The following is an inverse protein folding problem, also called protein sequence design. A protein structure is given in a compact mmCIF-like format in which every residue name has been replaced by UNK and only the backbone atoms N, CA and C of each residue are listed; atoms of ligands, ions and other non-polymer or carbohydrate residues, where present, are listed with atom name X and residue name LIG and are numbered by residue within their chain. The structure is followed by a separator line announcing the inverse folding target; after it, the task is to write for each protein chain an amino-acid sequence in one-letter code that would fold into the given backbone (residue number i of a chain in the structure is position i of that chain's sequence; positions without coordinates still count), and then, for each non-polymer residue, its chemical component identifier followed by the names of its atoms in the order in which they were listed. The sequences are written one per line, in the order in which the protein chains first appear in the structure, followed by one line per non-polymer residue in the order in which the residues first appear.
data_IF_757027578533
#
_entry.id   IF_757027578533
#
_cell.length_a   1.000
_cell.length_b   1.000
_cell.length_c   1.000
_cell.angle_alpha   90.00
_cell.angle_beta   90.00
_cell.angle_gamma   90.00
#
_symmetry.space_group_name_H-M   'P 1'
#
loop_
_entity.id
_entity.type
_entity.pdbx_description
1 polymer ?
#
# COMPACT_ATOMS: atom_id res chain seq x y z
N UNK A 1 -33.89 -13.75 -3.48
CA UNK A 1 -32.22 -13.92 -3.15
C UNK A 1 -31.73 -13.36 -4.11
N UNK A 2 -30.75 -12.66 -3.23
CA UNK A 2 -29.77 -11.81 -3.96
C UNK A 2 -28.04 -12.12 -4.14
N UNK A 3 -27.48 -11.53 -5.03
CA UNK A 3 -25.76 -12.02 -5.39
C UNK A 3 -25.57 -10.72 -4.70
N UNK A 4 -24.58 -11.16 -3.60
CA UNK A 4 -23.88 -9.81 -2.71
C UNK A 4 -22.18 -10.49 -3.31
N UNK A 5 -21.04 -9.45 -3.50
CA UNK A 5 -19.91 -9.44 -3.14
C UNK A 5 -19.59 -8.36 -2.07
N UNK A 6 -18.73 -8.82 -1.43
CA UNK A 6 -18.66 -8.33 -0.33
C UNK A 6 -16.96 -8.66 -0.10
N UNK A 7 -16.15 -6.78 0.25
CA UNK A 7 -14.77 -6.93 0.11
C UNK A 7 -14.34 -6.11 1.50
N UNK A 8 -13.38 -6.50 2.04
CA UNK A 8 -12.58 -5.79 2.84
C UNK A 8 -11.24 -4.28 3.02
N UNK A 9 -10.77 -3.91 3.23
CA UNK A 9 -9.43 -3.35 3.04
C UNK A 9 -8.59 -4.20 3.04
N UNK A 10 -7.51 -4.00 1.98
CA UNK A 10 -6.81 -5.10 1.79
C UNK A 10 -5.49 -5.21 2.81
N UNK A 11 -5.09 -5.94 3.22
CA UNK A 11 -3.99 -5.84 4.42
C UNK A 11 -3.00 -5.67 4.05
N UNK A 12 -1.95 -4.72 4.04
CA UNK A 12 -0.50 -4.24 3.66
C UNK A 12 0.23 -5.71 4.18
N UNK A 13 1.06 -6.41 2.94
CA UNK A 13 2.11 -7.03 3.15
C UNK A 13 3.33 -6.93 3.37
N UNK A 14 3.34 -5.65 4.72
CA UNK A 14 4.96 -5.53 4.98
C UNK A 14 4.61 -5.52 6.83
N UNK A 15 3.88 -6.18 7.32
CA UNK A 15 3.66 -6.73 8.65
C UNK A 15 2.75 -7.34 9.38
N UNK A 16 2.22 -7.81 10.76
CA UNK A 16 1.64 -8.50 11.21
C UNK A 16 0.71 -7.88 11.00
N UNK A 17 -1.08 -8.64 11.35
CA UNK A 17 -1.92 -7.75 11.49
C UNK A 17 -2.05 -7.64 12.76
N UNK A 18 -3.01 -6.32 12.85
CA UNK A 18 -3.18 -5.49 13.93
C UNK A 18 -4.47 -5.69 13.89
N UNK A 19 -4.82 -5.25 15.44
CA UNK A 19 -6.20 -5.30 16.07
C UNK A 19 -7.68 -4.59 14.87
N UNK A 20 -6.37 -3.42 14.47
CA UNK A 20 -7.50 -2.75 13.76
C UNK A 20 -8.00 -3.59 12.55
N UNK A 21 -6.92 -4.31 11.57
CA UNK A 21 -7.50 -5.02 10.61
C UNK A 21 -8.42 -6.20 10.74
N UNK A 22 -8.30 -7.01 12.00
CA UNK A 22 -8.78 -8.12 12.56
C UNK A 22 -10.66 -7.48 12.90
N UNK A 23 -10.89 -6.00 13.48
CA UNK A 23 -12.07 -5.40 13.77
C UNK A 23 -13.19 -5.52 12.74
N UNK A 24 -12.06 -4.85 11.44
CA UNK A 24 -12.82 -4.71 10.09
C UNK A 24 -13.36 -5.97 9.92
N UNK A 25 -12.49 -7.18 9.62
CA UNK A 25 -12.55 -8.43 8.62
C UNK A 25 -13.52 -9.39 9.45
N UNK A 26 -13.76 -8.80 10.72
CA UNK A 26 -14.91 -9.77 11.92
C UNK A 26 -15.92 -9.20 11.18
N UNK A 27 -16.36 -7.48 11.21
CA UNK A 27 -17.41 -6.84 11.09
C UNK A 27 -18.00 -7.00 9.91
N UNK A 28 -16.98 -7.22 8.87
CA UNK A 28 -17.35 -7.90 7.56
C UNK A 28 -18.08 -9.39 7.46
N UNK A 29 -17.09 -10.13 8.17
CA UNK A 29 -17.44 -11.69 8.50
C UNK A 29 -18.96 -11.81 8.78
N UNK A 30 -19.07 -11.51 9.75
CA UNK A 30 -20.57 -11.09 10.97
C UNK A 30 -21.48 -11.16 9.67
N UNK A 31 -21.12 -9.95 9.50
CA UNK A 31 -22.54 -9.26 8.17
C UNK A 31 -22.80 -9.99 6.61
N UNK A 32 -21.27 -11.05 6.48
CA UNK A 32 -21.38 -12.17 5.40
C UNK A 32 -22.47 -13.18 5.79
N UNK A 33 -21.98 -13.42 7.25
CA UNK A 33 -22.91 -14.71 7.62
C UNK A 33 -24.00 -14.64 7.68
N UNK A 34 -24.52 -13.34 8.43
CA UNK A 34 -26.12 -13.23 8.16
C UNK A 34 -26.64 -12.93 6.81
N UNK A 35 -25.67 -12.87 5.77
CA UNK A 35 -26.58 -12.45 3.84
C UNK A 35 -26.61 -14.27 3.83
N UNK A 36 -25.91 -14.72 4.05
CA UNK A 36 -26.00 -16.41 4.26
C UNK A 36 -26.91 -17.28 4.53
N UNK A 37 -27.14 -16.52 5.91
CA UNK A 37 -28.31 -17.77 6.55
C UNK A 37 -29.48 -16.69 6.37
N UNK A 38 -29.75 -15.59 5.42
CA UNK A 38 -30.71 -15.04 5.25
C UNK A 38 -31.48 -15.93 3.45
N UNK A 39 -30.09 -16.55 3.11
CA UNK A 39 -30.74 -17.37 2.03
C UNK A 39 -30.07 -16.61 0.80
N UNK A 40 -29.23 -15.39 0.74
CA UNK A 40 -28.89 -15.01 -0.32
C UNK A 40 -27.70 -15.02 -0.73
N UNK A 41 -26.90 -15.28 -1.93
CA UNK A 41 -25.95 -15.57 -2.73
C UNK A 41 -25.10 -14.84 -2.45
N UNK A 42 -24.15 -14.70 -1.63
CA UNK A 42 -23.25 -13.58 -0.78
C UNK A 42 -21.58 -14.69 -0.74
N UNK A 43 -20.45 -13.36 -1.40
CA UNK A 43 -19.33 -14.36 -1.52
C UNK A 43 -18.73 -12.97 -1.06
N UNK A 44 -17.36 -13.21 0.44
CA UNK A 44 -16.40 -12.36 0.56
C UNK A 44 -15.09 -12.84 -0.02
N UNK A 45 -14.31 -12.07 -0.42
CA UNK A 45 -13.30 -11.77 -0.94
C UNK A 45 -12.15 -10.77 -0.67
N UNK A 46 -10.90 -11.08 0.05
CA UNK A 46 -10.16 -10.43 0.18
C UNK A 46 -8.47 -11.05 -0.42
N UNK A 47 -7.33 -9.53 -0.26
CA UNK A 47 -6.45 -10.03 -0.98
C UNK A 47 -4.90 -9.60 0.12
N UNK A 48 -4.33 -9.57 -0.11
CA UNK A 48 -3.00 -9.10 0.55
C UNK A 48 -2.55 -7.94 -0.69
N UNK A 49 -2.44 -6.70 0.09
CA UNK A 49 -1.57 -5.84 -0.67
C UNK A 49 0.04 -5.86 -0.95
N UNK A 50 0.27 -6.58 -1.77
CA UNK A 50 1.93 -6.94 -1.99
C UNK A 50 2.86 -6.16 -2.55
N UNK A 51 2.39 -4.89 -2.95
CA UNK A 51 3.24 -4.06 -3.38
C UNK A 51 3.58 -2.61 -2.53
N UNK A 52 4.78 -1.75 -3.42
CA UNK A 52 4.97 -0.98 -2.89
C UNK A 52 6.52 -0.69 -2.30
N UNK A 53 7.46 0.17 -2.09
CA UNK A 53 8.49 0.64 -1.55
C UNK A 53 8.94 0.02 0.30
N UNK A 54 7.60 0.10 0.49
CA UNK A 54 7.73 -0.34 2.11
C UNK A 54 8.70 -2.08 2.30
N UNK A 55 7.75 -2.65 1.44
CA UNK A 55 8.09 -4.18 1.12
C UNK A 55 9.30 -3.90 0.66
N UNK A 56 10.00 -3.75 -0.46
CA UNK A 56 11.30 -3.88 -0.78
C UNK A 56 12.69 -3.63 0.36
N UNK A 57 12.55 -2.42 1.20
CA UNK A 57 12.91 -1.60 2.03
C UNK A 57 13.39 -2.79 3.31
N UNK A 58 11.66 -3.08 3.92
CA UNK A 58 11.85 -4.60 4.77
C UNK A 58 12.69 -5.53 3.87
N UNK A 59 12.56 -6.37 3.12
CA UNK A 59 12.88 -7.50 2.50
C UNK A 59 14.66 -7.03 2.49
N UNK A 60 15.37 -6.24 2.20
CA UNK A 60 16.31 -5.76 1.83
C UNK A 60 17.17 -5.72 3.61
N UNK A 61 16.41 -4.71 4.30
CA UNK A 61 16.47 -5.48 5.80
C UNK A 61 16.81 -6.33 6.45
N UNK A 62 16.13 -7.53 6.03
CA UNK A 62 15.85 -8.58 6.15
C UNK A 62 16.68 -9.70 5.69
N UNK A 63 17.48 -9.21 4.54
CA UNK A 63 18.20 -9.68 3.41
C UNK A 63 17.75 -11.19 2.77
N UNK A 64 16.36 -11.28 2.38
CA UNK A 64 14.98 -11.88 1.76
C UNK A 64 14.91 -11.50 0.48
N UNK A 65 14.11 -11.83 -0.26
CA UNK A 65 13.81 -11.31 -1.89
C UNK A 65 11.94 -10.69 -1.38
N UNK A 66 11.67 -9.75 -1.68
CA UNK A 66 10.44 -9.17 -1.79
C UNK A 66 9.13 -10.42 -1.62
N UNK A 67 9.61 -11.32 -2.73
CA UNK A 67 8.47 -12.32 -2.79
C UNK A 67 8.61 -13.45 -1.69
N UNK A 68 9.38 -13.55 -1.34
CA UNK A 68 10.04 -14.46 -0.13
C UNK A 68 9.15 -13.86 1.04
N UNK A 69 9.28 -12.67 0.85
CA UNK A 69 8.54 -11.73 2.21
C UNK A 69 7.21 -11.46 2.64
N UNK A 70 6.53 -11.23 1.07
CA UNK A 70 5.24 -10.87 1.30
C UNK A 70 4.80 -12.69 0.98
N UNK A 71 5.31 -13.55 0.57
CA UNK A 71 4.36 -15.20 1.16
C UNK A 71 4.32 -15.30 2.26
N UNK A 72 5.49 -15.43 2.99
CA UNK A 72 5.81 -15.31 4.89
C UNK A 72 4.29 -14.68 5.53
N UNK A 73 4.72 -13.13 4.82
CA UNK A 73 3.48 -12.58 5.28
C UNK A 73 1.71 -13.11 5.31
N UNK A 74 1.76 -13.12 3.78
CA UNK A 74 0.47 -14.18 3.59
C UNK A 74 0.35 -15.20 4.38
N UNK A 75 1.33 -15.93 4.27
CA UNK A 75 1.05 -16.96 5.91
C UNK A 75 0.61 -16.76 7.10
N UNK A 76 1.14 -15.45 7.47
CA UNK A 76 0.93 -15.56 8.86
C UNK A 76 -0.56 -14.75 8.64
N UNK A 77 -1.24 -13.85 8.26
CA UNK A 77 -2.58 -13.33 7.90
C UNK A 77 -3.47 -14.36 7.48
N UNK A 78 -3.28 -15.46 6.95
CA UNK A 78 -4.11 -15.92 6.34
C UNK A 78 -4.52 -17.54 7.54
N UNK A 79 -3.24 -17.45 8.97
CA UNK A 79 -3.17 -18.35 10.31
C UNK A 79 -4.01 -17.29 11.20
N UNK A 80 -4.03 -16.02 10.77
CA UNK A 80 -4.45 -14.96 11.96
C UNK A 80 -6.26 -14.73 11.79
N UNK A 81 -6.33 -14.86 10.29
CA UNK A 81 -7.43 -14.40 10.00
C UNK A 81 -8.63 -16.18 10.25
N UNK A 82 -7.98 -17.15 10.16
CA UNK A 82 -8.42 -18.12 10.48
C UNK A 82 -8.31 -19.12 11.88
N UNK A 83 -7.60 -18.21 13.01
CA UNK A 83 -7.46 -17.99 14.17
C UNK A 83 -9.13 -17.31 14.58
N UNK A 84 -9.14 -16.30 14.35
CA UNK A 84 -10.59 -15.48 14.50
C UNK A 84 -12.02 -16.01 13.87
N UNK A 85 -11.75 -17.00 13.09
CA UNK A 85 -12.81 -17.69 12.30
C UNK A 85 -13.38 -16.90 11.18
N UNK A 86 -12.63 -16.08 10.80
CA UNK A 86 -12.75 -15.41 9.60
C UNK A 86 -13.30 -15.97 7.86
N UNK A 87 -14.11 -15.95 7.51
CA UNK A 87 -14.16 -16.62 6.29
C UNK A 87 -14.57 -16.49 5.07
N UNK A 88 -13.25 -15.78 4.69
CA UNK A 88 -13.13 -15.64 2.93
C UNK A 88 -13.64 -16.89 2.48
N UNK A 89 -14.35 -16.01 1.14
CA UNK A 89 -14.50 -17.75 0.28
C UNK A 89 -13.11 -17.26 -0.81
N UNK A 90 -12.82 -16.42 -0.81
CA UNK A 90 -11.08 -16.08 -1.84
C UNK A 90 -10.90 -14.94 -0.75
N UNK A 91 -9.28 -15.35 -0.58
CA UNK A 91 -8.02 -14.55 -0.07
C UNK A 91 -6.84 -15.08 -1.06
N UNK A 92 -6.74 -13.91 -1.45
CA UNK A 92 -5.55 -13.89 -2.27
C UNK A 92 -4.40 -13.20 -2.57
N UNK A 93 -4.00 -12.83 -3.79
CA UNK A 93 -2.84 -11.58 -3.37
C UNK A 93 -2.51 -10.79 -4.62
N UNK A 94 -2.47 -9.33 -4.02
CA UNK A 94 -2.02 -8.16 -5.56
C UNK A 94 -1.16 -9.02 -6.23
N UNK A 95 0.01 -9.64 -5.44
CA UNK A 95 0.86 -10.25 -6.44
C UNK A 95 0.50 -11.32 -7.49
N UNK A 96 -0.06 -11.33 -7.38
CA UNK A 96 -0.79 -12.92 -8.64
C UNK A 96 -1.22 -12.92 -10.39
N UNK A 97 -0.09 -13.54 -10.76
CA UNK A 97 -0.55 -13.79 -12.42
C UNK A 97 -1.70 -12.81 -13.23
N UNK A 98 -3.13 -13.84 -11.97
CA UNK A 98 -3.99 -13.08 -12.78
C UNK A 98 -4.30 -11.52 -12.25
N UNK A 99 -4.15 -10.94 -11.33
CA UNK A 99 -4.31 -9.88 -11.10
C UNK A 99 -2.75 -8.68 -11.76
N UNK A 100 -2.08 -9.02 -12.23
CA UNK A 100 -1.09 -8.97 -13.35
C UNK A 100 -1.94 -8.59 -14.69
N UNK A 101 -2.60 -9.69 -15.33
CA UNK A 101 -3.13 -9.89 -16.47
C UNK A 101 -4.22 -8.60 -16.58
N UNK A 102 -4.95 -8.51 -15.37
CA UNK A 102 -6.08 -7.90 -15.12
C UNK A 102 -5.49 -6.28 -15.36
N UNK A 103 -4.90 -5.91 -14.34
CA UNK A 103 -4.10 -4.65 -14.00
C UNK A 103 -3.58 -4.15 -15.29
N UNK A 104 -2.93 -4.87 -15.94
CA UNK A 104 -2.17 -4.43 -17.44
C UNK A 104 -3.32 -3.96 -18.66
N UNK A 105 -4.11 -5.25 -18.46
CA UNK A 105 -5.44 -5.45 -19.25
C UNK A 105 -6.39 -3.74 -19.31
N UNK A 106 -6.55 -3.50 -18.27
CA UNK A 106 -7.79 -2.16 -17.74
C UNK A 106 -6.38 -0.93 -18.04
N UNK A 107 -4.79 -1.08 -17.71
CA UNK A 107 -4.07 -0.01 -18.24
C UNK A 107 -4.68 0.35 -19.92
N UNK A 108 -4.14 -0.27 -20.71
CA UNK A 108 -3.82 -0.78 -21.93
C UNK A 108 -5.19 -0.34 -22.61
N UNK A 109 -6.35 -0.71 -21.77
CA UNK A 109 -7.76 0.04 -22.55
C UNK A 109 -7.89 1.66 -22.22
N UNK A 110 -7.66 1.94 -20.93
CA UNK A 110 -7.52 3.68 -20.47
C UNK A 110 -6.70 4.56 -21.56
N UNK A 111 -5.25 3.85 -21.83
CA UNK A 111 -4.41 4.26 -22.44
C UNK A 111 -5.18 4.06 -24.23
N UNK A 112 -5.34 3.32 -24.60
CA UNK A 112 -5.98 3.75 -26.11
C UNK A 112 -7.33 4.00 -26.36
N UNK A 113 -8.04 4.16 -25.22
CA UNK A 113 -9.32 5.15 -25.09
C UNK A 113 -9.04 7.02 -24.89
N UNK A 114 -7.45 6.98 -24.46
CA UNK A 114 -7.13 8.34 -24.60
C UNK A 114 -7.18 9.03 -23.28
N UNK A 115 -7.52 8.07 -22.16
CA UNK A 115 -8.14 8.63 -20.98
C UNK A 115 -6.25 8.61 -20.25
N UNK A 116 -5.40 8.30 -20.37
CA UNK A 116 -4.24 8.77 -19.73
C UNK A 116 -3.37 10.15 -20.27
N UNK A 117 -2.94 10.66 -19.58
CA UNK A 117 -1.88 11.45 -20.06
C UNK A 117 -0.37 11.81 -19.07
N UNK A 118 0.36 11.89 -19.89
CA UNK A 118 1.66 12.10 -19.39
C UNK A 118 2.71 13.82 -19.02
N UNK A 119 3.02 14.19 -17.93
CA UNK A 119 3.08 15.25 -17.44
C UNK A 119 5.00 14.85 -16.71
N UNK A 120 6.09 15.83 -16.77
CA UNK A 120 6.82 15.59 -16.17
C UNK A 120 6.91 15.90 -15.07
N UNK A 121 7.19 15.07 -14.00
CA UNK A 121 7.02 15.45 -12.61
C UNK A 121 8.67 15.47 -11.66
N UNK A 122 8.78 16.66 -11.07
CA UNK A 122 10.03 16.74 -10.41
C UNK A 122 10.26 16.06 -9.26
N UNK A 123 10.57 14.71 -8.75
CA UNK A 123 10.64 13.95 -7.94
C UNK A 123 12.20 13.99 -6.55
N UNK A 124 12.31 13.79 -5.67
CA UNK A 124 13.34 13.31 -4.87
C UNK A 124 13.91 12.27 -4.94
N UNK A 125 15.51 12.42 -5.48
CA UNK A 125 16.15 11.39 -5.91
C UNK A 125 17.01 11.10 -5.10
N UNK A 126 17.75 9.93 -4.81
CA UNK A 126 19.01 9.15 -3.49
C UNK A 126 19.79 8.60 -4.36
N UNK A 127 20.79 10.19 -4.41
CA UNK A 127 22.01 9.20 -5.62
C UNK A 127 22.75 7.95 -4.76
N UNK A 128 22.47 7.80 -3.34
CA UNK A 128 23.54 6.67 -2.86
C UNK A 128 22.76 5.32 -2.67
N UNK A 129 21.03 5.24 -2.85
CA UNK A 129 20.10 4.26 -2.91
C UNK A 129 20.35 4.18 -4.09
N UNK A 130 20.00 5.18 -5.21
CA UNK A 130 20.33 4.96 -6.83
C UNK A 130 18.20 4.68 -7.20
N UNK A 131 17.69 5.03 -6.18
CA UNK A 131 15.98 5.03 -6.59
C UNK A 131 15.04 6.87 -5.78
N UNK A 132 14.62 7.07 -7.14
CA UNK A 132 13.35 7.78 -6.34
C UNK A 132 12.63 7.54 -4.91
N UNK A 133 12.38 8.81 -4.10
CA UNK A 133 11.84 8.67 -2.97
C UNK A 133 10.40 8.54 -3.07
N UNK A 134 10.05 8.27 -2.44
CA UNK A 134 8.18 7.97 -2.14
C UNK A 134 8.38 9.43 -1.03
N UNK A 135 6.95 9.83 -0.95
CA UNK A 135 6.86 11.26 -0.21
C UNK A 135 7.32 10.77 1.42
N UNK A 136 7.20 10.01 2.15
CA UNK A 136 7.43 9.45 2.92
C UNK A 136 8.65 8.65 3.20
N UNK A 137 9.42 8.99 2.23
CA UNK A 137 10.87 8.39 2.65
C UNK A 137 11.82 10.05 2.35
N UNK A 138 11.35 11.06 2.14
CA UNK A 138 11.98 12.28 2.44
C UNK A 138 11.34 12.68 3.79
N UNK A 139 12.39 13.09 4.38
CA UNK A 139 12.10 14.43 5.71
C UNK A 139 12.68 15.89 5.83
N UNK A 140 12.24 16.41 6.31
CA UNK A 140 12.89 17.75 6.40
C UNK A 140 11.77 18.90 7.82
N UNK A 141 12.29 20.03 7.10
CA UNK A 141 11.59 21.19 8.22
C UNK A 141 10.01 21.17 7.27
N UNK A 142 9.51 21.35 8.12
CA UNK A 142 7.94 21.96 7.30
C UNK A 142 7.76 23.36 6.84
N UNK A 143 7.34 23.94 5.48
CA UNK A 143 7.66 25.42 4.96
C UNK A 143 6.68 26.39 5.46
N UNK A 144 5.96 25.79 6.71
CA UNK A 144 4.79 26.58 6.83
C UNK A 144 5.41 26.76 8.51
N UNK A 145 5.51 25.67 9.20
CA UNK A 145 5.98 26.11 10.36
C UNK A 145 6.98 25.96 11.10
N UNK A 146 8.15 25.59 10.46
CA UNK A 146 9.45 25.10 10.48
C UNK A 146 9.64 24.17 11.40
N UNK A 147 8.63 23.42 11.79
CA UNK A 147 8.63 22.17 12.66
C UNK A 147 9.36 21.17 11.45
N UNK A 148 10.88 20.70 12.75
CA UNK A 148 11.90 19.49 11.75
C UNK A 148 11.17 17.96 11.83
N UNK A 149 11.79 17.41 11.40
CA UNK A 149 11.63 15.95 11.17
C UNK A 149 10.36 15.48 10.28
N UNK A 150 9.25 16.50 9.82
CA UNK A 150 8.59 16.10 9.28
C UNK A 150 8.45 15.19 7.95
N UNK A 151 7.52 14.19 7.45
CA UNK A 151 7.92 14.20 6.28
C UNK A 151 7.37 14.77 4.91
N UNK A 152 7.41 13.87 3.74
CA UNK A 152 7.16 15.06 2.28
C UNK A 152 5.68 15.11 2.41
N UNK A 153 4.70 14.54 2.83
CA UNK A 153 3.43 14.93 2.38
C UNK A 153 2.89 16.22 3.20
N UNK A 154 2.87 15.77 5.02
CA UNK A 154 1.99 16.88 5.54
C UNK A 154 3.40 16.96 6.88
N UNK A 155 2.22 17.88 7.50
CA UNK A 155 3.24 18.20 8.69
C UNK A 155 2.21 17.38 9.56
N UNK A 156 3.09 16.97 10.70
CA UNK A 156 2.40 16.46 11.81
C UNK A 156 1.38 17.47 13.07
N UNK A 157 2.81 18.59 12.99
CA UNK A 157 2.56 19.74 14.07
C UNK A 157 1.24 20.60 13.76
N UNK A 158 1.28 21.17 12.43
CA UNK A 158 0.48 22.16 11.98
C UNK A 158 -0.40 21.71 11.08
N UNK A 159 -0.80 20.20 10.36
CA UNK A 159 -1.54 19.51 9.34
C UNK A 159 -1.47 19.94 8.15
N UNK A 160 -0.29 20.85 8.05
CA UNK A 160 0.13 21.41 6.41
C UNK A 160 0.41 20.52 5.36
N UNK A 161 -0.52 20.28 3.94
CA UNK A 161 0.30 19.19 3.12
C UNK A 161 1.21 20.36 2.05
N UNK A 162 2.33 19.59 1.36
CA UNK A 162 3.26 19.67 0.88
C UNK A 162 3.94 19.13 -0.06
N UNK A 163 4.27 19.16 -1.30
CA UNK A 163 5.11 18.39 -1.71
C UNK A 163 6.43 17.71 -0.74
N UNK A 164 7.37 16.59 -1.50
CA UNK A 164 8.63 16.79 -1.16
C UNK A 164 9.81 17.59 -1.25
N UNK A 165 9.37 18.69 -2.21
CA UNK A 165 10.52 19.51 -2.72
C UNK A 165 10.35 21.06 -2.27
N UNK A 166 9.17 21.33 -1.40
CA UNK A 166 8.60 22.31 -0.74
C UNK A 166 9.40 21.81 0.82
N UNK A 167 9.70 20.95 1.52
CA UNK A 167 10.53 20.66 2.58
C UNK A 167 12.07 21.57 2.65
N UNK A 168 11.97 22.12 3.60
CA UNK A 168 13.32 22.84 4.00
C UNK A 168 14.56 21.70 4.31
N UNK A 169 15.70 21.81 4.11
CA UNK A 169 16.88 21.05 3.94
C UNK A 169 16.41 19.11 4.01
N UNK A 170 15.67 18.80 3.34
CA UNK A 170 15.04 17.50 3.04
C UNK A 170 16.44 16.62 3.21
N UNK A 171 15.86 15.60 4.01
CA UNK A 171 16.69 14.41 3.74
C UNK A 171 17.12 13.02 3.28
N UNK A 172 16.94 11.78 2.64
CA UNK A 172 16.80 10.52 2.35
C UNK A 172 16.07 9.67 3.74
N UNK A 173 15.46 9.28 4.17
CA UNK A 173 15.42 8.24 5.49
C UNK A 173 16.00 7.12 4.83
N UNK A 174 16.17 7.05 3.98
CA UNK A 174 17.16 5.33 3.23
C UNK A 174 18.62 5.54 3.53
N UNK A 175 19.29 6.93 3.41
CA UNK A 175 20.86 7.04 3.30
C UNK A 175 21.08 7.97 3.99
N UNK A 176 20.17 8.77 4.26
CA UNK A 176 20.71 10.23 5.56
C UNK A 176 20.94 11.29 4.65
N UNK A 177 21.17 11.31 3.00
CA UNK A 177 21.93 12.29 2.41
C UNK A 177 20.86 13.06 1.83
N UNK A 178 21.11 14.35 1.65
CA UNK A 178 20.37 15.23 0.75
C UNK A 178 20.12 14.64 -0.64
N UNK A 179 18.81 14.33 -0.87
CA UNK A 179 18.42 13.93 -2.39
C UNK A 179 18.29 15.07 -3.29
N UNK A 180 18.77 14.86 -4.34
CA UNK A 180 18.98 15.43 -5.94
C UNK A 180 17.51 15.50 -6.40
N UNK A 181 17.20 16.31 -7.31
CA UNK A 181 15.79 16.01 -7.85
C UNK A 181 15.87 16.08 -9.05
N UNK A 182 15.08 15.67 -9.74
CA UNK A 182 15.18 14.58 -10.82
C UNK A 182 13.64 14.77 -11.60
N UNK A 183 13.53 15.25 -13.07
CA UNK A 183 12.12 14.68 -13.49
C UNK A 183 11.79 13.71 -14.25
N UNK A 184 10.85 12.95 -14.19
CA UNK A 184 10.10 11.76 -13.89
C UNK A 184 8.62 11.71 -14.98
N UNK A 185 8.60 11.02 -15.98
CA UNK A 185 7.30 11.28 -16.76
C UNK A 185 6.53 9.90 -15.99
#
# INVERSE_FOLDING_TARGET
MRKILVTSALPYANGPLHLGHIIEAVQADIWVRLQKMLGHDCLYVCAEDAHGTPIMIRAQGESVSPEELIARVATEHARDYAGFLIGHDQFHSTHSPENRVLAESMYLRLRDAGYITRRPVRQAYDEKAGMFLPDRYAKGGCPKCGTLEQYGDSCENCGATYSPADLVNPVSTVTGTAPVWRESD
#
